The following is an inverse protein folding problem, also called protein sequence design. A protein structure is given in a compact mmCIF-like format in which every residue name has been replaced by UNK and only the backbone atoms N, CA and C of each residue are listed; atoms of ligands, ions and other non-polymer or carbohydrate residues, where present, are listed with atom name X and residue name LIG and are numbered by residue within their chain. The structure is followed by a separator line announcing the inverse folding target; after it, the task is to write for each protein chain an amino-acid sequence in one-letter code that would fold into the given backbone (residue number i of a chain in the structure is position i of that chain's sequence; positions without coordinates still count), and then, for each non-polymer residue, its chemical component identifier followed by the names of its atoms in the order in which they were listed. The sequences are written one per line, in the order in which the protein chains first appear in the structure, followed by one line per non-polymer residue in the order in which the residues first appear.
data_IF_181468756075
#
_entry.id   IF_181468756075
#
_cell.length_a   1.000
_cell.length_b   1.000
_cell.length_c   1.000
_cell.angle_alpha   90.00
_cell.angle_beta   90.00
_cell.angle_gamma   90.00
#
_symmetry.space_group_name_H-M   'P 1'
#
loop_
_entity.id
_entity.type
_entity.pdbx_description
1 polymer ?
#
# COMPACT_ATOMS: atom_id res chain seq x y z
N UNK A 1 -7.36 19.03 -0.41
CA UNK A 1 -7.62 18.20 -1.91
C UNK A 1 -7.85 16.78 -1.71
N UNK A 2 -8.78 15.82 -1.80
CA UNK A 2 -8.33 14.47 -1.52
C UNK A 2 -8.31 14.46 -3.38
N UNK A 3 -6.82 13.28 -3.38
CA UNK A 3 -6.66 12.74 -4.78
C UNK A 3 -6.88 11.10 -4.66
N UNK A 4 -7.72 10.51 -5.59
CA UNK A 4 -7.89 9.12 -5.66
C UNK A 4 -7.55 8.56 -6.90
N UNK A 5 -6.82 7.46 -6.97
CA UNK A 5 -6.36 6.65 -7.78
C UNK A 5 -6.69 5.34 -8.05
N UNK A 6 -7.73 4.93 -9.28
CA UNK A 6 -8.79 4.22 -9.11
C UNK A 6 -7.90 2.96 -10.15
N UNK A 7 -7.35 2.12 -9.48
CA UNK A 7 -6.82 0.99 -10.42
C UNK A 7 -7.21 -0.07 -11.27
N UNK A 8 -7.75 -0.44 -12.21
CA UNK A 8 -8.55 -1.43 -12.81
C UNK A 8 -8.29 -2.79 -13.04
N UNK A 9 -8.60 -3.92 -13.04
CA UNK A 9 -8.11 -5.25 -12.54
C UNK A 9 -7.02 -5.11 -13.57
N UNK A 10 -7.28 -5.28 -15.11
CA UNK A 10 -5.90 -5.23 -15.94
C UNK A 10 -4.70 -4.67 -15.40
N UNK A 11 -4.70 -3.61 -14.92
CA UNK A 11 -3.69 -2.92 -14.27
C UNK A 11 -2.91 -3.67 -12.94
N UNK A 12 -4.07 -3.71 -11.89
CA UNK A 12 -4.01 -4.54 -10.95
C UNK A 12 -3.11 -6.24 -11.59
N UNK A 13 -3.83 -6.97 -12.24
CA UNK A 13 -3.12 -8.10 -12.99
C UNK A 13 -2.24 -8.46 -13.49
N UNK A 14 -1.18 -7.32 -14.31
CA UNK A 14 0.09 -6.90 -14.99
C UNK A 14 1.59 -7.56 -14.42
N UNK A 15 2.04 -8.23 -14.86
CA UNK A 15 3.50 -8.11 -14.79
C UNK A 15 4.19 -6.98 -14.70
N UNK A 16 4.55 -6.52 -13.69
CA UNK A 16 5.01 -4.99 -13.20
C UNK A 16 6.75 -5.54 -12.70
N UNK A 17 7.72 -4.57 -13.14
CA UNK A 17 8.58 -4.41 -12.77
C UNK A 17 9.01 -3.42 -11.91
N UNK A 18 8.49 -2.00 -12.50
CA UNK A 18 8.25 -1.28 -11.44
C UNK A 18 6.92 -0.66 -10.98
N UNK A 19 6.40 -0.11 -9.92
CA UNK A 19 5.61 0.60 -9.64
C UNK A 19 6.08 1.88 -8.79
N UNK A 20 5.34 3.26 -8.95
CA UNK A 20 5.93 4.43 -8.37
C UNK A 20 4.89 5.41 -8.10
N UNK A 21 4.52 6.15 -7.20
CA UNK A 21 3.65 6.90 -7.41
C UNK A 21 4.76 8.22 -7.22
N UNK A 22 4.25 9.54 -7.91
CA UNK A 22 5.45 10.52 -7.42
C UNK A 22 4.58 12.14 -7.22
N UNK A 23 5.03 12.49 -6.48
CA UNK A 23 4.47 13.45 -5.78
C UNK A 23 5.66 15.35 -6.07
N UNK A 24 5.27 16.11 -6.43
CA UNK A 24 5.89 17.56 -6.64
C UNK A 24 5.80 18.54 -5.46
N UNK A 25 6.67 18.45 -4.15
CA UNK A 25 5.54 19.66 -3.16
C UNK A 25 6.47 20.74 -3.19
N UNK A 26 5.98 21.89 -2.78
CA UNK A 26 6.58 23.14 -2.13
C UNK A 26 6.97 22.97 -0.81
N UNK A 27 8.11 22.93 -0.52
CA UNK A 27 8.39 22.51 1.02
C UNK A 27 9.08 23.81 2.07
N UNK A 28 8.56 25.21 1.82
CA UNK A 28 9.81 26.46 2.17
C UNK A 28 9.67 25.71 3.22
N UNK A 29 9.80 25.17 4.48
CA UNK A 29 10.22 25.28 5.57
C UNK A 29 11.07 24.17 5.96
N UNK A 30 11.26 23.76 4.67
CA UNK A 30 12.18 22.34 4.17
C UNK A 30 12.33 21.17 5.32
N UNK A 31 10.97 21.16 5.49
CA UNK A 31 10.59 20.38 6.59
C UNK A 31 11.10 18.78 5.97
N UNK A 32 11.08 17.80 6.91
CA UNK A 32 10.85 16.06 6.61
C UNK A 32 10.08 15.72 6.20
N UNK A 33 9.50 15.06 5.18
CA UNK A 33 8.28 14.61 4.87
C UNK A 33 8.36 13.30 4.50
N UNK A 34 7.49 12.55 5.30
CA UNK A 34 7.21 10.82 4.97
C UNK A 34 5.88 10.45 4.70
N UNK A 35 6.39 9.62 3.72
CA UNK A 35 5.14 9.25 3.35
C UNK A 35 4.54 7.45 4.30
N UNK A 36 3.73 7.69 4.59
CA UNK A 36 3.25 6.77 5.29
C UNK A 36 1.78 5.75 4.86
N UNK A 37 1.45 4.40 4.37
CA UNK A 37 0.53 3.57 4.28
C UNK A 37 0.22 3.24 5.32
N UNK A 38 -1.23 3.90 5.87
CA UNK A 38 -1.74 3.26 7.44
C UNK A 38 -1.69 2.15 7.97
N UNK A 39 -2.31 0.99 6.12
CA UNK A 39 -3.00 0.12 6.63
C UNK A 39 -1.53 -0.93 6.69
N UNK A 40 -0.65 -0.58 6.00
CA UNK A 40 0.69 -1.53 5.88
C UNK A 40 1.26 -1.06 7.34
N UNK A 41 1.52 -0.04 7.55
CA UNK A 41 2.23 0.68 8.96
C UNK A 41 1.49 -0.52 9.87
N UNK A 42 0.74 -0.34 10.35
CA UNK A 42 -0.16 -1.19 11.41
C UNK A 42 0.09 -2.73 11.34
N UNK A 43 0.76 -3.18 10.42
CA UNK A 43 0.99 -4.55 9.98
C UNK A 43 2.47 -4.60 10.02
N UNK A 44 3.42 -3.37 10.25
CA UNK A 44 4.81 -3.64 10.32
C UNK A 44 5.72 -3.74 9.27
N UNK A 45 4.64 -3.03 7.79
CA UNK A 45 5.69 -3.10 6.88
C UNK A 45 5.86 -1.40 6.32
N UNK A 46 6.83 -1.20 6.91
CA UNK A 46 7.33 -0.22 6.37
C UNK A 46 6.81 0.31 4.68
N UNK A 47 6.70 2.03 4.73
CA UNK A 47 6.61 2.34 3.43
C UNK A 47 7.74 2.33 2.92
N UNK A 48 7.84 2.00 1.54
CA UNK A 48 9.84 2.04 1.02
C UNK A 48 9.44 3.73 -0.22
N UNK A 49 10.35 4.70 0.24
CA UNK A 49 10.26 5.61 -0.89
C UNK A 49 11.51 6.57 -0.54
N UNK A 50 11.67 7.43 -1.82
CA UNK A 50 13.00 8.19 -2.20
C UNK A 50 12.53 9.79 -2.01
N UNK A 51 13.54 10.67 -1.58
CA UNK A 51 13.33 11.91 -1.58
C UNK A 51 14.41 12.97 -2.47
N UNK A 52 14.20 13.55 -3.49
CA UNK A 52 14.99 14.12 -4.35
C UNK A 52 14.57 15.70 -4.00
N UNK A 53 15.36 16.52 -4.24
CA UNK A 53 15.21 18.25 -4.18
C UNK A 53 15.79 18.35 -5.58
N UNK A 54 14.95 19.19 -6.84
CA UNK A 54 15.28 19.40 -7.59
C UNK A 54 14.72 21.22 -7.96
N UNK A 55 15.52 22.42 -8.02
CA UNK A 55 15.12 23.40 -8.25
C UNK A 55 14.58 24.21 -7.32
N UNK A 56 14.34 23.39 -5.63
CA UNK A 56 13.49 23.78 -4.70
C UNK A 56 12.28 23.10 -4.87
N UNK A 57 11.91 22.68 -5.25
CA UNK A 57 10.86 21.65 -5.41
C UNK A 57 11.25 19.81 -5.00
N UNK A 58 10.69 19.87 -3.88
CA UNK A 58 10.68 18.28 -3.09
C UNK A 58 10.11 17.47 -3.84
N UNK A 59 11.01 16.20 -4.76
CA UNK A 59 10.30 14.92 -5.43
C UNK A 59 10.11 14.36 -4.67
N UNK A 60 9.10 13.28 -4.06
CA UNK A 60 8.77 12.12 -3.60
C UNK A 60 8.57 11.42 -4.22
N UNK A 61 9.05 9.92 -4.29
CA UNK A 61 8.46 8.88 -5.23
C UNK A 61 8.66 7.55 -3.64
N UNK A 62 7.03 7.02 -4.10
CA UNK A 62 6.95 6.01 -2.87
C UNK A 62 6.77 4.91 -4.07
N UNK A 63 7.50 3.66 -3.45
CA UNK A 63 7.41 2.29 -4.23
C UNK A 63 6.40 1.98 -3.80
N UNK A 64 5.55 2.02 -5.18
CA UNK A 64 3.80 0.75 -4.63
C UNK A 64 4.62 -0.95 -5.52
N UNK A 65 5.56 -1.02 -6.06
CA UNK A 65 5.45 -2.44 -6.45
C UNK A 65 5.42 -3.78 -5.29
N UNK A 66 5.51 -3.47 -4.32
CA UNK A 66 5.10 -5.15 -3.39
C UNK A 66 3.54 -4.80 -2.97
N UNK A 67 3.26 -3.55 -2.91
CA UNK A 67 1.94 -3.53 -2.66
C UNK A 67 0.89 -4.32 -4.02
N UNK A 68 1.40 -3.89 -5.15
CA UNK A 68 0.83 -4.66 -6.52
C UNK A 68 1.23 -5.68 -6.15
N UNK A 69 2.31 -6.02 -6.22
CA UNK A 69 2.48 -7.96 -5.82
C UNK A 69 1.35 -8.39 -4.69
N UNK A 70 1.73 -7.94 -3.71
CA UNK A 70 0.38 -8.37 -2.76
C UNK A 70 -1.30 -8.07 -3.06
N UNK A 71 -1.43 -7.19 -3.92
CA UNK A 71 -2.71 -7.11 -4.56
C UNK A 71 -3.54 -8.49 -5.93
N UNK A 72 -2.23 -8.70 -6.58
CA UNK A 72 -1.72 -9.70 -7.60
C UNK A 72 -2.29 -10.65 -6.98
N UNK A 73 -1.56 -11.43 -5.73
CA UNK A 73 -1.60 -12.43 -4.88
C UNK A 73 -3.01 -12.58 -4.17
N UNK A 74 -3.88 -11.71 -3.74
CA UNK A 74 -5.36 -11.62 -3.37
C UNK A 74 -6.19 -11.87 -4.74
N UNK A 75 -5.86 -11.47 -6.06
CA UNK A 75 -6.97 -11.32 -7.02
C UNK A 75 -6.46 -12.91 -7.46
N UNK A 76 -5.69 -13.35 -7.52
CA UNK A 76 -4.97 -14.49 -8.59
C UNK A 76 -5.75 -15.88 -7.56
N UNK A 77 -5.82 -15.66 -6.54
CA UNK A 77 -5.82 -16.64 -5.65
C UNK A 77 -7.30 -17.35 -5.87
N UNK A 78 -6.99 -18.70 -6.59
CA UNK A 78 -7.97 -19.99 -6.49
C UNK A 78 -8.92 -20.21 -5.43
N UNK A 79 -10.12 -20.10 -5.30
CA UNK A 79 -10.85 -20.83 -4.01
C UNK A 79 -10.33 -20.57 -2.75
N UNK A 80 -10.28 -19.60 -2.04
CA UNK A 80 -11.41 -18.82 -0.52
C UNK A 80 -10.28 -17.76 -0.18
N UNK A 81 -11.72 -17.05 -0.12
CA UNK A 81 -11.43 -15.22 -0.07
C UNK A 81 -10.03 -14.82 0.98
N UNK A 82 -8.91 -14.49 0.66
CA UNK A 82 -8.08 -14.11 1.51
C UNK A 82 -8.06 -12.84 2.15
N UNK A 83 -8.31 -12.83 3.96
CA UNK A 83 -8.21 -11.72 4.71
C UNK A 83 -6.62 -11.06 4.33
N UNK A 84 -6.75 -9.79 4.68
CA UNK A 84 -5.28 -9.02 4.07
C UNK A 84 -4.14 -9.45 5.16
N UNK A 85 -4.55 -10.41 5.53
CA UNK A 85 -3.40 -11.06 7.00
C UNK A 85 -2.54 -11.82 5.76
N UNK A 86 -3.24 -12.39 4.93
CA UNK A 86 -1.84 -12.97 3.73
C UNK A 86 -1.08 -12.40 3.67
N UNK A 87 -1.25 -10.67 3.28
CA UNK A 87 -0.02 -10.13 2.69
C UNK A 87 1.34 -10.30 3.48
N UNK A 88 1.12 -10.77 4.59
CA UNK A 88 2.61 -11.09 5.39
C UNK A 88 3.77 -12.58 4.38
N UNK A 89 2.92 -13.05 3.54
CA UNK A 89 3.65 -13.82 2.72
C UNK A 89 4.05 -13.46 1.87
N UNK A 90 3.97 -12.15 1.29
CA UNK A 90 4.68 -11.41 0.16
C UNK A 90 6.09 -11.39 -0.01
N UNK A 91 7.20 -11.90 0.07
CA UNK A 91 8.28 -11.39 0.14
C UNK A 91 8.82 -9.98 -0.49
N UNK A 92 9.41 -9.15 0.87
CA UNK A 92 9.70 -7.70 0.43
C UNK A 92 8.39 -6.77 1.59
N UNK A 93 7.53 -7.49 1.91
CA UNK A 93 6.91 -6.90 2.93
C UNK A 93 7.48 -7.34 4.18
N UNK A 94 8.08 -8.49 4.86
CA UNK A 94 8.80 -8.90 5.71
C UNK A 94 9.66 -8.37 6.56
N UNK A 95 9.98 -7.56 8.06
CA UNK A 95 10.63 -7.18 8.20
C UNK A 95 11.95 -8.14 8.40
N UNK A 96 12.87 -7.52 8.18
CA UNK A 96 14.30 -8.11 8.64
C UNK A 96 14.34 -8.75 10.30
N UNK A 97 14.49 -9.95 10.26
CA UNK A 97 14.78 -10.45 11.68
C UNK A 97 13.95 -11.00 12.32
N UNK A 98 12.50 -11.60 12.37
CA UNK A 98 11.33 -12.45 12.71
C UNK A 98 11.94 -13.64 12.30
N UNK A 99 12.94 -14.44 13.25
CA UNK A 99 12.66 -16.06 13.25
C UNK A 99 11.31 -16.73 12.96
N UNK A 100 10.48 -17.43 12.04
CA UNK A 100 9.31 -17.68 12.06
C UNK A 100 9.39 -19.32 13.00
N UNK A 101 8.43 -18.82 14.01
CA UNK A 101 8.45 -20.27 15.12
C UNK A 101 7.54 -21.17 13.89
N UNK A 102 8.55 -22.44 13.76
CA UNK A 102 8.04 -23.76 13.19
C UNK A 102 6.55 -24.03 14.14
N UNK A 103 5.31 -23.71 13.31
CA UNK A 103 4.38 -23.86 14.45
C UNK A 103 3.74 -25.44 12.95
N UNK A 104 3.68 -26.55 14.22
CA UNK A 104 3.08 -27.69 13.49
C UNK A 104 1.60 -27.45 13.03
N UNK A 105 1.08 -28.03 12.05
CA UNK A 105 -0.17 -27.91 11.70
C UNK A 105 -1.34 -28.35 12.70
N UNK A 106 -2.47 -27.74 13.23
CA UNK A 106 -3.62 -29.04 13.82
C UNK A 106 -4.79 -29.22 12.76
N UNK A 107 -4.50 -30.54 13.11
CA UNK A 107 -5.60 -31.44 12.74
C UNK A 107 -6.91 -30.82 12.05
N UNK A 108 -7.40 -31.39 10.59
CA UNK A 108 -8.86 -31.32 10.28
C UNK A 108 -9.96 -32.14 10.74
N UNK A 109 -10.91 -31.62 11.63
CA UNK A 109 -12.19 -31.98 11.90
C UNK A 109 -13.63 -31.24 11.43
N UNK A 110 -14.04 -32.58 10.90
CA UNK A 110 -15.40 -32.21 10.26
C UNK A 110 -16.64 -31.38 10.88
N UNK A 111 -17.14 -30.28 10.38
CA UNK A 111 -18.70 -29.96 10.33
C UNK A 111 -19.41 -29.97 8.85
N UNK A 112 -20.12 -30.81 9.03
CA UNK A 112 -20.94 -31.07 7.75
C UNK A 112 -21.83 -29.78 7.47
N UNK A 113 -22.62 -29.21 6.09
CA UNK A 113 -23.00 -28.10 5.67
C UNK A 113 -24.63 -28.14 6.37
N UNK A 114 -24.65 -26.33 6.56
CA UNK A 114 -25.79 -26.03 6.59
C UNK A 114 -26.11 -25.33 5.34
N UNK A 115 -26.83 -25.83 4.55
CA UNK A 115 -27.63 -25.39 3.15
C UNK A 115 -28.63 -23.57 3.07
N UNK A 116 -27.62 -23.18 2.45
CA UNK A 116 -28.78 -22.06 2.17
C UNK A 116 -28.73 -21.19 0.95
N UNK A 117 -30.48 -21.01 1.04
CA UNK A 117 -30.87 -21.11 -0.23
C UNK A 117 -30.47 -20.29 -1.53
N UNK A 118 -31.18 -20.48 -2.35
CA UNK A 118 -30.27 -19.65 -3.92
C UNK A 118 -30.89 -18.36 -3.94
N UNK A 119 -30.05 -17.41 -3.67
CA UNK A 119 -30.14 -16.42 -4.80
C UNK A 119 -29.22 -15.57 -4.98
N UNK A 120 -29.34 -15.32 -6.65
CA UNK A 120 -27.99 -15.15 -7.76
C UNK A 120 -28.06 -13.36 -7.01
N UNK A 121 -26.87 -12.84 -6.27
CA UNK A 121 -26.24 -11.78 -6.70
C UNK A 121 -24.74 -11.98 -6.53
N UNK A 122 -24.41 -11.95 -7.32
CA UNK A 122 -22.40 -12.18 -7.83
C UNK A 122 -22.04 -11.12 -6.33
N UNK A 123 -21.09 -11.30 -5.88
CA UNK A 123 -20.55 -10.18 -4.25
C UNK A 123 -19.74 -9.49 -5.33
N UNK A 124 -20.06 -8.00 -5.47
CA UNK A 124 -19.75 -7.05 -5.22
C UNK A 124 -18.09 -6.97 -5.08
N UNK A 125 -17.55 -7.61 -5.85
CA UNK A 125 -15.77 -7.47 -4.92
C UNK A 125 -15.54 -6.20 -4.31
N UNK A 126 -15.65 -6.21 -3.05
CA UNK A 126 -15.10 -5.08 -2.28
C UNK A 126 -14.10 -4.32 -2.90
N UNK A 127 -14.09 -2.98 -3.18
CA UNK A 127 -13.04 -2.17 -3.79
C UNK A 127 -12.68 -2.23 -2.28
N UNK A 128 -11.11 -2.49 -2.66
CA UNK A 128 -10.16 -2.40 -1.76
C UNK A 128 -9.39 -0.54 -1.90
N UNK A 129 -9.79 0.25 -0.87
CA UNK A 129 -9.53 1.70 -0.42
C UNK A 129 -8.28 1.79 0.48
N UNK A 130 -6.80 1.88 -0.38
CA UNK A 130 -5.52 2.51 0.28
C UNK A 130 -5.52 4.05 0.44
N UNK A 131 -5.16 4.24 1.73
CA UNK A 131 -5.25 6.10 1.87
C UNK A 131 -3.39 6.05 2.17
N UNK A 132 -2.61 7.24 1.45
CA UNK A 132 -1.73 7.39 1.69
C UNK A 132 -1.29 8.81 2.52
N UNK A 133 -0.93 9.10 3.59
CA UNK A 133 -0.64 9.85 4.24
C UNK A 133 0.61 10.29 4.39
N UNK A 134 0.92 11.89 4.52
CA UNK A 134 2.32 12.58 4.54
C UNK A 134 2.04 13.10 6.46
N UNK A 135 3.09 12.78 6.59
CA UNK A 135 3.88 13.02 8.43
C UNK A 135 4.99 14.24 7.49
N UNK A 136 4.83 15.15 8.24
CA UNK A 136 5.81 16.74 8.45
C UNK A 136 6.79 16.69 9.72
N UNK A 137 7.97 16.73 9.89
CA UNK A 137 8.32 16.92 10.77
C UNK A 137 9.48 18.04 11.01
N UNK A 138 9.71 18.88 11.98
CA UNK A 138 11.62 19.93 11.53
C UNK A 138 12.25 18.52 12.71
N UNK A 139 13.11 18.23 12.13
CA UNK A 139 14.06 16.94 12.80
C UNK A 139 13.68 15.63 12.58
N UNK A 140 14.21 15.41 13.96
CA UNK A 140 13.30 14.12 14.73
C UNK A 140 12.51 14.10 15.38
N UNK A 141 11.76 15.47 15.52
CA UNK A 141 10.50 15.95 16.47
C UNK A 141 9.38 15.44 15.92
N UNK A 142 8.26 16.05 16.86
CA UNK A 142 7.02 15.65 17.01
C UNK A 142 6.53 15.89 15.12
N UNK A 143 5.52 14.77 14.76
CA UNK A 143 4.83 14.91 13.47
C UNK A 143 3.72 16.11 13.50
N UNK A 144 3.43 16.82 12.59
CA UNK A 144 2.87 17.70 12.62
C UNK A 144 1.98 17.42 10.75
N UNK A 145 0.73 18.00 10.95
CA UNK A 145 0.22 17.82 9.74
C UNK A 145 0.91 18.83 8.57
N UNK A 146 1.41 18.62 7.81
CA UNK A 146 2.14 19.36 6.41
C UNK A 146 1.67 20.57 5.68
N UNK A 147 0.32 20.81 5.40
CA UNK A 147 -0.38 21.78 5.34
C UNK A 147 0.00 23.08 6.16
N UNK A 148 0.00 22.96 7.22
CA UNK A 148 -0.02 24.45 8.62
C UNK A 148 1.25 24.83 8.00
N UNK A 149 2.58 24.28 7.25
CA UNK A 149 4.06 24.46 7.45
C UNK A 149 3.83 24.84 5.84
N UNK A 150 2.88 24.96 5.07
CA UNK A 150 2.90 25.45 3.65
C UNK A 150 3.36 24.88 2.66
N UNK A 151 3.50 23.18 3.05
CA UNK A 151 3.57 22.01 2.57
C UNK A 151 3.15 22.00 1.36
N UNK A 152 2.65 22.19 0.15
CA UNK A 152 1.73 21.79 -0.67
C UNK A 152 1.97 21.40 -2.17
N UNK A 153 1.22 20.31 -2.92
CA UNK A 153 1.34 20.01 -4.12
C UNK A 153 1.57 21.09 -4.87
N UNK A 154 2.69 21.43 -5.90
CA UNK A 154 3.26 22.02 -7.06
C UNK A 154 2.19 21.49 -8.38
N UNK A 155 1.86 19.63 -8.40
CA UNK A 155 1.28 19.11 -9.26
C UNK A 155 0.23 18.22 -8.99
N UNK A 156 -0.46 17.71 -10.14
CA UNK A 156 -1.43 16.64 -9.85
C UNK A 156 0.02 15.25 -9.68
N UNK A 157 -0.41 14.58 -8.49
CA UNK A 157 0.59 13.51 -8.63
C UNK A 157 -0.08 12.37 -9.98
N UNK A 158 1.25 11.20 -10.00
CA UNK A 158 0.57 10.14 -11.19
C UNK A 158 1.76 9.22 -10.36
N UNK A 159 1.05 8.00 -11.15
CA UNK A 159 1.13 6.55 -11.02
C UNK A 159 2.21 6.39 -11.81
N UNK A 160 3.55 6.11 -12.03
CA UNK A 160 4.38 5.30 -13.08
C UNK A 160 4.51 4.01 -13.32
N UNK A 161 4.38 2.92 -13.61
CA UNK A 161 4.46 1.75 -13.84
C UNK A 161 5.32 1.31 -15.16
N UNK A 162 5.93 0.27 -14.73
CA UNK A 162 7.00 -0.22 -15.80
C UNK A 162 6.44 -1.66 -15.67
N UNK A 163 6.04 -2.29 -16.97
CA UNK A 163 5.60 -3.77 -17.45
C UNK A 163 7.18 -4.57 -17.86
N UNK A 164 6.90 -5.82 -17.47
CA UNK A 164 7.30 -6.50 -17.90
C UNK A 164 7.35 -7.02 -19.44
#
# INVERSE_FOLDING_TARGET
SNIEFRLSEDVLSAPLERAEVHFHFSNPQHLNIQPVLPSLEKRGFPTRYSVGIKDGIVELRVDLLTLFQALQMLIGGTSRGPSIIEMHRVRGLTRPGVVVPKHTPPTVQDTVPVEWGDEKEAPLQPTLELGLGLYCSLEDTVVHPCENYGVRLEHAPFIALTYR
#
